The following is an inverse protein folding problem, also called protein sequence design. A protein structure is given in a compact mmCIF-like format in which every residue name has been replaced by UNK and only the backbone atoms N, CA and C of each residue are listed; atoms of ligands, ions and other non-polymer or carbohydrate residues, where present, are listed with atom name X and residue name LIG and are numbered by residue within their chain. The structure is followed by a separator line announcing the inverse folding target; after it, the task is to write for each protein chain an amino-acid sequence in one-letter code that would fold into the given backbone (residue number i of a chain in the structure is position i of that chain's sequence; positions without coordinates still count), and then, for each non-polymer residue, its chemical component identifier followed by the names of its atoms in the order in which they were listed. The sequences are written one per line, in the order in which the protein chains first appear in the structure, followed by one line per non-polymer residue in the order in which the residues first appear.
data_IF_190034095784
#
_entry.id   IF_190034095784
#
_cell.length_a   1.000
_cell.length_b   1.000
_cell.length_c   1.000
_cell.angle_alpha   90.00
_cell.angle_beta   90.00
_cell.angle_gamma   90.00
#
_symmetry.space_group_name_H-M   'P 1'
#
loop_
_entity.id
_entity.type
_entity.pdbx_description
1 polymer ?
#
# COMPACT_ATOMS: atom_id res chain seq x y z
N UNK A 1 -30.91 28.12 7.55
CA UNK A 1 -31.38 27.78 8.53
C UNK A 1 -30.01 26.10 8.52
N UNK A 2 -29.72 25.98 9.73
CA UNK A 2 -28.50 25.20 10.40
C UNK A 2 -27.62 24.44 9.98
N UNK A 3 -26.30 25.57 9.60
CA UNK A 3 -25.16 24.88 9.25
C UNK A 3 -24.71 24.07 10.78
N UNK A 4 -25.12 24.05 11.73
CA UNK A 4 -24.78 23.40 12.94
C UNK A 4 -25.33 21.65 13.36
N UNK A 5 -26.07 21.72 12.42
CA UNK A 5 -26.66 20.34 11.89
C UNK A 5 -26.03 19.30 11.06
N UNK A 6 -25.44 19.99 10.12
CA UNK A 6 -24.63 19.09 8.98
C UNK A 6 -23.11 19.11 9.12
N UNK A 7 -23.04 20.20 9.68
CA UNK A 7 -21.02 19.86 10.57
C UNK A 7 -21.18 18.42 11.33
N UNK A 8 -22.57 18.12 11.77
CA UNK A 8 -22.52 17.28 12.91
C UNK A 8 -21.96 16.02 12.22
N UNK A 9 -22.40 15.24 11.42
CA UNK A 9 -22.53 14.09 11.09
C UNK A 9 -21.03 13.30 10.12
N UNK A 10 -20.03 14.40 9.34
CA UNK A 10 -18.99 14.04 8.70
C UNK A 10 -17.64 13.95 9.53
N UNK A 11 -17.69 14.25 10.65
CA UNK A 11 -16.27 13.71 11.80
C UNK A 11 -17.32 14.18 13.35
N UNK A 12 -18.33 12.96 13.61
CA UNK A 12 -18.70 12.48 14.82
C UNK A 12 -18.30 12.87 15.83
N UNK A 13 -18.75 14.28 17.00
CA UNK A 13 -17.71 14.06 18.07
C UNK A 13 -18.15 13.24 19.28
N UNK A 14 -18.62 12.16 18.79
CA UNK A 14 -18.31 10.36 19.58
C UNK A 14 -18.78 9.49 18.59
N UNK A 15 -17.50 9.54 18.02
CA UNK A 15 -17.43 7.70 17.62
C UNK A 15 -17.35 6.71 18.40
N UNK A 16 -18.31 5.67 17.52
CA UNK A 16 -18.26 4.12 18.31
C UNK A 16 -16.92 3.08 17.75
N UNK A 17 -16.53 2.63 19.02
CA UNK A 17 -15.31 1.54 18.41
C UNK A 17 -15.70 0.47 17.86
N UNK A 18 -16.36 0.29 16.25
CA UNK A 18 -16.69 -0.44 15.50
C UNK A 18 -15.80 -1.91 15.53
N UNK A 19 -16.14 -2.82 14.98
CA UNK A 19 -15.60 -3.94 14.97
C UNK A 19 -14.34 -4.59 16.00
N UNK A 20 -14.73 -4.55 17.33
CA UNK A 20 -13.74 -4.40 18.09
C UNK A 20 -13.14 -5.92 18.51
N UNK A 21 -13.73 -6.98 17.62
CA UNK A 21 -13.46 -8.53 17.82
C UNK A 21 -12.27 -8.42 17.11
N UNK A 22 -12.16 -7.95 16.14
CA UNK A 22 -10.71 -8.18 15.04
C UNK A 22 -9.80 -7.45 15.67
N UNK A 23 -9.78 -6.40 16.55
CA UNK A 23 -8.81 -5.62 17.44
C UNK A 23 -8.38 -6.46 17.82
N UNK A 24 -9.25 -6.64 19.35
CA UNK A 24 -8.67 -7.62 20.42
C UNK A 24 -8.07 -8.81 20.03
N UNK A 25 -8.66 -9.32 18.74
CA UNK A 25 -7.58 -11.06 17.94
C UNK A 25 -6.26 -10.21 17.57
N UNK A 26 -6.42 -9.01 16.89
CA UNK A 26 -5.05 -8.51 16.54
C UNK A 26 -4.05 -8.51 17.56
N UNK A 27 -4.51 -7.90 18.67
CA UNK A 27 -3.32 -7.46 19.80
C UNK A 27 -3.19 -8.58 20.52
N UNK A 28 -3.94 -9.90 20.41
CA UNK A 28 -3.63 -10.96 21.28
C UNK A 28 -2.35 -11.42 19.99
N UNK A 29 -2.37 -11.60 18.61
CA UNK A 29 -1.75 -12.43 17.62
C UNK A 29 -0.93 -11.58 18.16
N UNK A 30 -0.49 -10.54 18.06
CA UNK A 30 0.91 -9.42 17.65
C UNK A 30 1.82 -9.72 18.60
N UNK A 31 1.09 -9.89 19.88
CA UNK A 31 1.46 -9.89 21.03
C UNK A 31 2.49 -10.95 21.82
N UNK A 32 1.40 -12.10 21.27
CA UNK A 32 1.83 -13.27 21.60
C UNK A 32 2.85 -14.21 20.37
N UNK A 33 3.14 -14.14 19.03
CA UNK A 33 3.84 -13.95 18.26
C UNK A 33 5.15 -12.86 18.47
N UNK A 34 4.76 -11.27 18.67
CA UNK A 34 5.85 -11.32 18.48
C UNK A 34 6.91 -11.35 20.34
N UNK A 35 6.45 -12.02 21.53
CA UNK A 35 6.89 -12.26 22.85
C UNK A 35 7.25 -13.57 22.12
N UNK A 36 6.75 -14.60 21.70
CA UNK A 36 7.47 -15.67 21.15
C UNK A 36 8.89 -15.73 20.56
N UNK A 37 8.57 -14.80 19.38
CA UNK A 37 9.83 -14.39 18.77
C UNK A 37 11.33 -13.72 19.56
N UNK A 38 10.64 -13.44 20.69
CA UNK A 38 11.61 -12.67 21.32
C UNK A 38 12.39 -13.77 21.73
N UNK A 39 11.69 -14.39 22.91
CA UNK A 39 12.14 -15.60 23.95
C UNK A 39 12.84 -16.80 23.08
N UNK A 40 12.99 -16.89 21.56
CA UNK A 40 13.63 -17.82 20.85
C UNK A 40 14.71 -16.95 20.14
N UNK A 41 15.11 -15.87 20.64
CA UNK A 41 15.93 -15.51 19.70
C UNK A 41 17.43 -15.61 20.59
N UNK A 42 18.22 -16.83 20.05
CA UNK A 42 19.36 -16.86 20.76
C UNK A 42 20.65 -15.71 20.70
N UNK A 43 20.83 -15.20 21.88
CA UNK A 43 21.27 -14.34 22.28
C UNK A 43 22.95 -13.94 21.76
N UNK A 44 23.53 -15.17 21.41
CA UNK A 44 24.88 -15.67 20.53
C UNK A 44 25.17 -15.27 19.35
N UNK A 45 23.97 -14.94 18.46
CA UNK A 45 24.08 -14.77 17.38
C UNK A 45 22.93 -13.35 16.92
N UNK A 46 23.32 -12.14 17.74
CA UNK A 46 22.12 -11.46 17.07
C UNK A 46 22.79 -10.64 15.08
N UNK A 47 22.14 -10.98 14.37
CA UNK A 47 23.16 -11.41 13.18
C UNK A 47 22.94 -9.89 11.93
N UNK A 48 21.84 -9.22 12.62
CA UNK A 48 21.50 -7.72 11.90
C UNK A 48 22.76 -7.17 11.79
N UNK A 49 24.00 -7.38 12.51
CA UNK A 49 24.84 -6.37 12.06
C UNK A 49 25.80 -6.94 11.06
N UNK A 50 25.47 -8.24 11.09
CA UNK A 50 26.78 -8.98 10.06
C UNK A 50 25.58 -9.07 8.17
N UNK A 51 24.43 -9.52 8.75
CA UNK A 51 23.56 -8.95 7.00
C UNK A 51 23.64 -7.61 6.51
N UNK A 52 23.15 -6.62 7.48
CA UNK A 52 22.88 -5.11 6.93
C UNK A 52 24.06 -4.42 6.67
N UNK A 53 24.17 -4.70 5.17
CA UNK A 53 25.48 -3.40 4.89
C UNK A 53 24.94 -2.52 4.91
N UNK A 54 25.28 -1.45 5.52
CA UNK A 54 25.15 0.08 6.32
C UNK A 54 25.58 1.07 5.10
N UNK A 55 26.22 0.91 4.03
CA UNK A 55 26.75 1.57 3.09
C UNK A 55 25.11 1.60 2.28
N UNK A 56 24.77 0.62 2.07
CA UNK A 56 23.45 0.28 0.80
C UNK A 56 22.55 1.06 1.63
N UNK A 57 22.07 0.97 2.39
CA UNK A 57 21.02 1.05 3.36
C UNK A 57 20.82 2.35 3.23
N UNK A 58 22.33 3.28 3.75
CA UNK A 58 22.19 5.19 3.48
C UNK A 58 22.45 5.40 2.18
N UNK A 59 23.06 4.96 1.38
CA UNK A 59 22.65 5.14 -0.14
C UNK A 59 21.19 5.14 -0.47
N UNK A 60 20.57 3.80 -0.69
CA UNK A 60 18.93 3.35 -0.96
C UNK A 60 17.71 4.23 -0.16
N UNK A 61 18.33 4.87 1.33
CA UNK A 61 17.47 5.82 2.27
C UNK A 61 17.68 7.46 1.57
N UNK A 62 18.74 7.23 0.47
CA UNK A 62 19.27 9.14 0.09
C UNK A 62 18.13 9.13 -1.16
N UNK A 63 18.57 7.52 -1.86
CA UNK A 63 17.75 7.99 -2.89
C UNK A 63 16.27 7.50 -3.16
N UNK A 64 15.75 7.09 -1.92
CA UNK A 64 14.62 7.32 -1.72
C UNK A 64 14.36 8.90 -1.13
N UNK A 65 14.38 9.31 -0.12
CA UNK A 65 14.37 10.77 0.12
C UNK A 65 14.26 12.10 -1.17
N UNK A 66 15.01 11.91 -2.29
CA UNK A 66 15.65 12.48 -3.69
C UNK A 66 14.02 11.96 -4.13
N UNK A 67 13.73 10.71 -4.80
CA UNK A 67 12.94 10.47 -5.23
C UNK A 67 11.35 10.80 -4.89
N UNK A 68 10.90 10.81 -3.27
CA UNK A 68 9.70 11.40 -2.37
C UNK A 68 9.69 13.09 -2.60
N UNK A 69 11.00 13.47 -2.06
CA UNK A 69 10.82 15.01 -2.46
C UNK A 69 10.62 15.58 -4.00
N UNK A 70 11.36 14.53 -5.25
CA UNK A 70 11.07 14.95 -6.59
C UNK A 70 9.30 14.53 -6.86
N UNK A 71 8.69 12.92 -6.08
CA UNK A 71 7.27 13.04 -6.87
C UNK A 71 6.30 14.26 -6.37
N UNK A 72 6.73 14.42 -4.48
CA UNK A 72 6.14 15.22 -3.83
C UNK A 72 6.15 16.95 -5.50
N UNK A 73 7.10 16.76 -5.00
CA UNK A 73 7.23 18.56 -5.31
C UNK A 73 6.48 18.59 -7.30
N UNK A 74 6.98 17.39 -8.09
CA UNK A 74 6.22 17.23 -9.58
C UNK A 74 4.90 17.41 -9.40
N UNK A 75 4.30 16.73 -8.86
CA UNK A 75 2.48 16.56 -8.30
C UNK A 75 2.05 18.43 -7.81
N UNK A 76 2.65 18.59 -6.88
CA UNK A 76 2.81 20.35 -6.51
C UNK A 76 2.51 20.79 -7.42
N UNK A 77 4.07 21.25 -7.98
CA UNK A 77 3.84 22.37 -9.45
C UNK A 77 3.21 22.18 -10.50
N UNK A 78 3.24 20.42 -10.72
CA UNK A 78 2.76 20.37 -12.50
C UNK A 78 2.35 19.02 -12.26
N UNK A 79 1.31 18.86 -11.63
CA UNK A 79 0.73 17.40 -11.67
C UNK A 79 -0.16 16.89 -12.98
N UNK A 80 -0.64 17.77 -13.85
CA UNK A 80 -1.42 17.68 -14.53
C UNK A 80 -0.17 17.07 -15.39
N UNK A 81 0.75 17.57 -15.78
CA UNK A 81 1.96 17.06 -17.11
C UNK A 81 2.63 15.70 -15.99
N UNK A 82 2.90 15.68 -14.94
CA UNK A 82 3.13 14.16 -14.04
C UNK A 82 2.81 13.19 -14.26
N UNK A 83 1.34 13.49 -14.34
CA UNK A 83 0.10 12.85 -14.22
C UNK A 83 0.03 11.90 -15.52
N UNK A 84 -0.12 13.01 -16.66
CA UNK A 84 -0.19 12.48 -17.92
C UNK A 84 1.46 11.65 -18.85
N UNK A 85 2.50 12.33 -18.22
CA UNK A 85 3.79 11.72 -19.04
C UNK A 85 3.88 10.58 -18.28
N UNK A 86 3.23 10.03 -17.06
CA UNK A 86 3.89 8.78 -16.14
C UNK A 86 2.69 7.93 -16.94
N UNK A 87 1.40 8.73 -17.30
CA UNK A 87 0.52 7.39 -17.88
C UNK A 87 1.36 6.93 -18.74
N UNK A 88 1.71 8.17 -19.76
CA UNK A 88 2.28 7.88 -21.00
C UNK A 88 3.54 6.64 -21.47
N UNK A 89 4.21 6.73 -20.21
CA UNK A 89 5.44 6.34 -20.06
C UNK A 89 5.02 4.43 -19.62
N UNK A 90 4.24 4.20 -19.34
CA UNK A 90 3.69 2.66 -19.34
C UNK A 90 3.77 1.94 -20.64
N UNK A 91 2.89 2.55 -21.34
CA UNK A 91 3.11 1.04 -22.64
C UNK A 91 4.96 1.09 -23.21
N UNK A 92 5.41 1.95 -23.27
CA UNK A 92 6.65 1.60 -23.46
C UNK A 92 7.61 0.14 -22.61
N UNK A 93 7.55 0.92 -21.08
CA UNK A 93 7.50 0.05 -19.64
C UNK A 93 7.22 -1.67 -20.07
N UNK A 94 5.64 -1.66 -20.62
CA UNK A 94 5.27 -3.34 -20.89
C UNK A 94 5.65 -3.97 -22.03
N UNK A 95 6.19 -2.88 -22.80
CA UNK A 95 6.19 -3.30 -24.40
C UNK A 95 8.17 -3.71 -24.06
N UNK A 96 8.97 -3.12 -23.22
CA UNK A 96 10.22 -3.68 -22.97
C UNK A 96 10.21 -5.12 -22.13
N UNK A 97 9.18 -5.20 -21.35
CA UNK A 97 8.80 -5.91 -20.34
C UNK A 97 8.75 -7.54 -21.85
N UNK A 98 7.77 -7.50 -22.76
CA UNK A 98 7.57 -8.12 -23.68
C UNK A 98 8.49 -8.39 -24.49
N UNK A 99 9.42 -7.12 -25.00
CA UNK A 99 10.73 -7.69 -25.64
C UNK A 99 11.77 -8.69 -24.66
N UNK A 100 11.74 -8.09 -23.57
CA UNK A 100 12.40 -9.47 -22.51
C UNK A 100 12.51 -11.07 -23.00
N UNK A 101 10.88 -11.22 -22.24
CA UNK A 101 10.37 -11.96 -22.47
C UNK A 101 10.56 -13.04 -23.57
N UNK A 102 10.33 -12.14 -25.17
CA UNK A 102 10.37 -12.95 -26.66
C UNK A 102 11.79 -13.66 -26.62
N UNK A 103 12.95 -12.56 -26.00
CA UNK A 103 13.86 -12.79 -26.30
C UNK A 103 15.08 -14.44 -25.38
N UNK A 104 14.05 -14.23 -24.26
CA UNK A 104 14.53 -15.72 -23.21
C UNK A 104 13.81 -17.29 -24.31
N UNK A 105 14.77 -18.02 -24.81
CA UNK A 105 14.68 -18.99 -25.77
C UNK A 105 13.87 -20.39 -25.06
N UNK A 106 13.42 -19.91 -24.01
CA UNK A 106 13.45 -21.65 -23.06
C UNK A 106 11.89 -21.26 -22.48
N UNK A 107 10.77 -22.37 -22.77
CA UNK A 107 9.24 -22.43 -22.66
C UNK A 107 9.18 -21.40 -21.15
N UNK A 108 8.01 -21.06 -21.18
CA UNK A 108 6.69 -20.75 -21.74
C UNK A 108 6.33 -19.26 -22.29
N UNK A 109 6.20 -19.14 -23.89
CA UNK A 109 5.36 -17.90 -24.04
C UNK A 109 4.44 -17.49 -23.84
N UNK A 110 3.01 -18.19 -24.12
CA UNK A 110 2.14 -18.07 -24.08
C UNK A 110 1.23 -17.54 -23.16
N UNK A 111 1.67 -18.18 -21.56
CA UNK A 111 0.90 -17.45 -20.36
C UNK A 111 1.68 -15.58 -20.00
N UNK A 112 3.40 -15.20 -20.14
CA UNK A 112 4.05 -14.71 -19.80
C UNK A 112 3.34 -13.60 -20.49
N UNK A 113 3.26 -14.06 -22.10
CA UNK A 113 2.81 -12.72 -22.66
C UNK A 113 1.24 -12.19 -22.81
N UNK A 114 0.32 -13.26 -22.65
CA UNK A 114 -1.35 -12.20 -22.02
C UNK A 114 -1.13 -11.55 -21.39
N UNK A 115 -0.03 -11.46 -20.22
CA UNK A 115 -0.59 -10.59 -19.01
C UNK A 115 0.07 -8.68 -19.52
N UNK A 116 0.95 -8.94 -19.86
CA UNK A 116 1.42 -7.40 -20.58
C UNK A 116 0.71 -7.44 -21.89
N UNK A 117 0.29 -8.07 -22.62
CA UNK A 117 -0.86 -7.42 -24.11
C UNK A 117 -2.44 -7.27 -23.60
N UNK A 118 -2.78 -7.93 -22.59
CA UNK A 118 -3.99 -7.23 -21.73
C UNK A 118 -3.74 -6.30 -21.12
N UNK A 119 -2.66 -5.92 -20.52
CA UNK A 119 -2.32 -4.83 -19.45
C UNK A 119 -2.40 -3.52 -20.42
N UNK A 120 -1.30 -3.49 -21.60
CA UNK A 120 -1.50 -2.51 -22.99
C UNK A 120 -3.21 -2.21 -23.71
N UNK A 121 -4.20 -3.30 -23.67
CA UNK A 121 -5.53 -3.08 -24.33
C UNK A 121 -5.86 -2.46 -23.21
N UNK A 122 -5.95 -2.78 -22.37
CA UNK A 122 -6.58 -1.95 -20.82
C UNK A 122 -6.12 -0.13 -20.86
N UNK A 123 -5.00 -0.24 -20.50
CA UNK A 123 -4.31 0.76 -21.05
C UNK A 123 -4.84 1.67 -21.72
N UNK A 124 -5.00 1.24 -23.26
CA UNK A 124 -5.21 2.32 -24.52
C UNK A 124 -6.42 2.49 -24.08
N UNK A 125 -7.43 1.01 -23.48
CA UNK A 125 -8.93 1.79 -23.51
C UNK A 125 -9.32 2.69 -22.33
N UNK A 126 -8.29 2.73 -21.23
CA UNK A 126 -8.40 4.03 -20.16
C UNK A 126 -7.86 5.13 -21.04
N UNK A 127 -6.82 5.26 -20.99
CA UNK A 127 -6.20 6.40 -21.81
C UNK A 127 -7.60 7.13 -22.93
N UNK A 128 -8.11 6.20 -24.04
CA UNK A 128 -9.29 6.42 -24.72
C UNK A 128 -10.14 7.17 -23.92
N UNK A 129 -10.69 6.84 -22.94
CA UNK A 129 -12.35 7.38 -22.00
C UNK A 129 -11.82 8.34 -21.32
N UNK A 130 -10.43 7.86 -20.95
CA UNK A 130 -10.18 9.42 -19.41
C UNK A 130 -9.22 10.00 -19.44
N UNK A 131 -8.53 9.99 -20.53
CA UNK A 131 -7.55 11.47 -21.11
C UNK A 131 -7.78 12.80 -20.40
N UNK A 132 -8.80 13.21 -20.41
CA UNK A 132 -9.33 14.76 -20.45
C UNK A 132 -9.76 14.73 -18.84
N UNK A 133 -10.14 13.26 -17.78
CA UNK A 133 -10.30 14.17 -16.42
C UNK A 133 -8.81 13.90 -15.37
N UNK A 134 -7.79 13.27 -16.57
CA UNK A 134 -6.35 13.75 -15.70
C UNK A 134 -6.22 15.40 -14.81
N UNK A 135 -6.57 16.18 -15.74
CA UNK A 135 -6.64 17.58 -15.36
C UNK A 135 -7.52 17.97 -14.39
N UNK A 136 -8.38 17.42 -13.85
CA UNK A 136 -9.04 17.37 -13.10
C UNK A 136 -8.49 16.54 -11.84
N UNK A 137 -8.40 15.42 -12.02
CA UNK A 137 -7.68 14.68 -10.76
C UNK A 137 -6.44 15.36 -10.36
N UNK A 138 -5.84 15.80 -11.06
CA UNK A 138 -4.43 16.91 -11.01
C UNK A 138 -4.61 18.04 -10.36
N UNK A 139 -5.94 18.61 -10.50
CA UNK A 139 -6.36 19.84 -9.29
C UNK A 139 -6.55 19.12 -7.70
N UNK A 140 -7.29 18.07 -8.03
CA UNK A 140 -8.01 17.87 -6.32
C UNK A 140 -6.43 17.17 -5.83
N UNK A 141 -5.47 16.31 -6.42
CA UNK A 141 -4.09 15.90 -6.30
C UNK A 141 -3.50 17.10 -5.53
N UNK A 142 -3.30 18.47 -6.51
CA UNK A 142 -2.47 18.99 -5.98
C UNK A 142 -2.74 19.49 -4.40
N UNK A 143 -4.34 20.09 -4.11
CA UNK A 143 -5.08 20.40 -3.20
C UNK A 143 -4.28 19.65 -2.22
N UNK A 144 -4.83 18.41 -1.55
CA UNK A 144 -4.77 17.23 -0.98
C UNK A 144 -3.09 17.50 -0.63
N UNK A 145 -1.88 17.20 -1.41
CA UNK A 145 -0.44 17.81 -1.25
C UNK A 145 -0.21 19.28 -0.63
N UNK A 146 -0.56 20.06 -1.44
CA UNK A 146 -1.23 21.31 -0.49
C UNK A 146 -1.48 21.18 0.99
N UNK A 147 -2.24 20.47 1.44
CA UNK A 147 -2.71 20.08 2.98
C UNK A 147 -1.50 19.48 3.55
N UNK A 148 -1.37 18.23 2.89
CA UNK A 148 0.17 17.32 3.72
C UNK A 148 1.07 18.13 3.61
N UNK A 149 1.69 19.05 3.01
CA UNK A 149 3.29 20.10 2.71
C UNK A 149 2.57 20.89 4.21
N UNK A 150 0.98 21.76 4.78
CA UNK A 150 1.02 22.56 5.48
C UNK A 150 1.25 21.44 7.43
N UNK A 151 0.45 20.15 6.96
CA UNK A 151 0.51 19.67 7.69
C UNK A 151 1.75 18.67 7.71
N UNK A 152 3.10 18.93 7.24
CA UNK A 152 4.42 17.91 7.26
C UNK A 152 4.75 17.23 8.15
N UNK A 153 4.52 17.83 9.92
CA UNK A 153 5.23 17.45 11.17
C UNK A 153 3.98 16.23 11.36
N UNK A 154 3.00 16.94 11.14
CA UNK A 154 1.66 15.46 11.80
C UNK A 154 1.98 14.29 10.58
N UNK A 155 1.75 14.53 9.46
CA UNK A 155 2.10 13.22 8.29
C UNK A 155 3.73 12.37 8.77
N UNK A 156 4.95 13.13 8.96
CA UNK A 156 5.90 12.64 9.06
C UNK A 156 5.69 11.78 10.56
N UNK A 157 5.31 11.96 11.60
CA UNK A 157 5.08 10.90 12.90
C UNK A 157 4.12 9.70 12.62
N UNK A 158 3.20 10.30 11.16
CA UNK A 158 2.30 9.03 11.71
C UNK A 158 3.37 8.33 10.54
N UNK A 159 4.07 8.71 9.65
CA UNK A 159 4.87 7.47 8.73
C UNK A 159 5.99 6.95 9.38
N UNK A 160 6.51 8.03 9.96
CA UNK A 160 7.88 6.95 11.23
C UNK A 160 6.89 6.17 11.96
N UNK A 161 6.24 6.74 12.73
CA UNK A 161 4.87 5.18 13.50
C UNK A 161 5.37 4.24 12.87
N UNK A 162 4.63 4.03 11.56
CA UNK A 162 4.20 3.21 11.06
C UNK A 162 5.09 2.10 10.34
N UNK A 163 6.48 3.22 10.12
CA UNK A 163 7.43 2.06 9.01
C UNK A 163 8.38 1.65 10.04
N UNK A 164 8.37 2.39 11.43
CA UNK A 164 8.97 1.68 12.82
C UNK A 164 8.53 0.27 13.31
N UNK A 165 6.75 0.14 13.36
CA UNK A 165 5.49 -0.72 13.56
C UNK A 165 6.58 -2.11 12.26
N UNK A 166 6.55 -1.88 10.98
CA UNK A 166 7.48 -2.79 10.03
C UNK A 166 8.16 -2.98 10.30
N UNK A 167 9.28 -2.02 10.43
CA UNK A 167 10.83 -2.26 10.49
C UNK A 167 10.94 -3.27 11.76
N UNK A 168 10.82 -3.14 12.79
CA UNK A 168 10.17 -3.99 14.40
C UNK A 168 9.72 -5.34 13.57
N UNK A 169 8.87 -5.62 12.78
CA UNK A 169 8.41 -6.99 12.48
C UNK A 169 9.45 -7.52 11.28
N UNK A 170 10.02 -7.20 10.37
CA UNK A 170 11.35 -7.22 9.71
C UNK A 170 12.13 -7.67 10.83
N UNK A 171 12.40 -6.77 11.65
CA UNK A 171 13.67 -7.14 12.70
C UNK A 171 13.25 -8.80 13.13
N UNK A 172 12.12 -9.05 13.74
CA UNK A 172 11.72 -10.35 14.41
C UNK A 172 12.14 -11.54 13.20
N UNK A 173 11.28 -11.07 12.49
CA UNK A 173 11.21 -11.86 10.73
C UNK A 173 12.63 -12.71 11.00
N UNK A 174 13.74 -11.95 10.89
CA UNK A 174 15.31 -12.00 9.92
C UNK A 174 15.82 -13.07 11.51
N UNK A 175 15.80 -13.11 12.59
CA UNK A 175 16.19 -13.47 13.40
C UNK A 175 15.92 -14.90 13.69
N UNK A 176 14.29 -14.83 13.53
CA UNK A 176 13.35 -16.28 13.88
C UNK A 176 13.78 -16.79 12.22
N UNK A 177 14.02 -16.45 11.15
CA UNK A 177 14.74 -17.10 9.50
C UNK A 177 15.68 -18.10 9.88
N UNK A 178 16.76 -17.74 10.69
CA UNK A 178 18.10 -17.91 11.06
C UNK A 178 17.83 -19.85 12.05
N UNK A 179 17.33 -19.26 13.04
CA UNK A 179 16.54 -20.31 14.01
C UNK A 179 16.02 -21.92 13.87
N UNK A 180 15.48 -21.22 12.53
CA UNK A 180 13.90 -22.05 12.50
C UNK A 180 14.56 -23.35 11.44
N UNK A 181 15.46 -22.67 10.19
CA UNK A 181 16.17 -23.63 9.36
C UNK A 181 17.05 -24.77 9.79
N UNK A 182 17.12 -25.10 11.77
CA UNK A 182 17.60 -26.05 12.09
C UNK A 182 16.77 -26.88 12.58
N UNK A 183 15.76 -26.52 12.79
CA UNK A 183 14.74 -27.41 14.49
C UNK A 183 13.41 -27.57 14.00
N UNK A 184 12.84 -26.78 13.03
CA UNK A 184 11.65 -27.10 12.48
C UNK A 184 10.60 -28.14 11.60
N UNK A 185 11.12 -29.05 11.98
CA UNK A 185 9.96 -30.32 11.62
C UNK A 185 8.98 -30.37 12.63
N UNK A 186 8.72 -29.73 13.18
CA UNK A 186 7.62 -30.00 14.08
C UNK A 186 6.44 -28.88 14.44
N UNK A 187 5.85 -28.04 13.59
CA UNK A 187 4.47 -27.52 13.88
C UNK A 187 4.31 -26.62 12.39
N UNK A 188 3.83 -26.83 11.40
CA UNK A 188 3.35 -26.29 9.94
C UNK A 188 2.46 -25.49 10.72
N UNK A 189 1.37 -25.70 11.89
CA UNK A 189 0.31 -24.61 12.11
C UNK A 189 1.43 -23.62 12.56
N UNK A 190 2.29 -23.55 13.65
CA UNK A 190 2.68 -22.29 14.45
C UNK A 190 3.30 -21.32 12.79
N UNK A 191 4.35 -22.28 12.18
CA UNK A 191 4.36 -21.01 10.94
C UNK A 191 3.53 -20.72 10.15
N UNK A 192 1.88 -21.34 9.90
CA UNK A 192 1.15 -20.60 9.13
C UNK A 192 0.17 -19.52 9.85
N UNK A 193 0.37 -19.62 11.63
CA UNK A 193 0.23 -18.39 12.31
C UNK A 193 1.10 -16.97 12.15
N UNK A 194 2.30 -17.48 11.90
CA UNK A 194 3.57 -16.65 11.63
C UNK A 194 3.31 -16.11 10.44
N UNK A 195 3.50 -16.56 9.48
CA UNK A 195 3.17 -15.72 8.56
C UNK A 195 2.14 -14.72 8.36
N UNK A 196 0.46 -15.36 8.71
CA UNK A 196 -0.71 -14.91 9.05
C UNK A 196 -0.60 -13.12 9.50
N UNK A 197 0.72 -13.78 10.79
CA UNK A 197 1.13 -12.84 11.51
C UNK A 197 1.53 -11.56 10.69
N UNK A 198 2.54 -11.63 10.12
CA UNK A 198 3.26 -10.41 9.64
C UNK A 198 2.12 -10.17 8.14
N UNK A 199 1.33 -10.52 7.47
CA UNK A 199 0.81 -10.01 6.52
C UNK A 199 -0.24 -9.25 6.84
N UNK A 200 -0.88 -9.84 8.41
CA UNK A 200 -1.68 -9.00 9.00
C UNK A 200 -1.40 -7.61 10.01
N UNK A 201 -0.12 -7.70 10.28
CA UNK A 201 0.50 -6.21 10.73
C UNK A 201 1.04 -5.43 9.45
N UNK A 202 1.36 -5.94 8.28
CA UNK A 202 1.59 -5.08 7.37
C UNK A 202 0.45 -4.52 6.80
N UNK A 203 0.08 -5.46 6.67
CA UNK A 203 -1.88 -4.52 6.19
C UNK A 203 -2.47 -3.70 7.38
N UNK A 204 -2.27 -3.87 8.68
CA UNK A 204 -2.85 -3.08 9.16
C UNK A 204 -2.35 -1.88 9.23
N UNK A 205 -0.68 -1.94 9.29
CA UNK A 205 0.27 -0.39 9.14
C UNK A 205 -0.24 0.33 8.01
N UNK A 206 -0.43 -0.30 6.44
CA UNK A 206 -0.60 0.80 5.63
C UNK A 206 -2.03 0.87 5.88
N UNK A 207 -2.73 -0.09 6.50
CA UNK A 207 -4.32 0.63 6.19
C UNK A 207 -4.80 1.70 7.53
N UNK A 208 -3.70 1.63 8.60
CA UNK A 208 -3.93 2.38 9.68
C UNK A 208 -3.46 4.21 8.90
N UNK A 209 -2.24 4.06 8.23
CA UNK A 209 -1.82 4.99 7.87
C UNK A 209 -2.75 5.91 6.63
N UNK A 210 -3.71 4.87 5.75
CA UNK A 210 -4.62 5.41 4.73
C UNK A 210 -5.27 6.35 5.49
N UNK A 211 -5.61 5.86 6.97
CA UNK A 211 -7.01 6.46 8.02
C UNK A 211 -6.48 7.66 8.30
N UNK A 212 -5.02 8.00 8.64
CA UNK A 212 -4.70 8.75 9.44
C UNK A 212 -4.52 9.89 8.53
N UNK A 213 -3.66 9.76 7.37
CA UNK A 213 -3.87 10.83 6.49
C UNK A 213 -5.20 11.59 5.80
N UNK A 214 -6.02 10.26 5.31
CA UNK A 214 -7.45 11.17 5.40
C UNK A 214 -8.19 11.89 6.31
N UNK A 215 -7.64 11.52 7.59
CA UNK A 215 -8.09 12.50 8.94
C UNK A 215 -7.37 13.17 8.84
N UNK A 216 -5.93 13.93 8.34
CA UNK A 216 -5.12 15.19 8.47
C UNK A 216 -6.02 15.88 6.87
N UNK A 217 -5.93 15.05 6.21
CA UNK A 217 -7.08 16.03 5.16
C UNK A 217 -8.34 16.32 5.55
N UNK A 218 -9.43 15.64 6.30
CA UNK A 218 -10.30 15.70 6.43
C UNK A 218 -10.72 17.02 7.90
N UNK A 219 -9.79 17.05 8.77
CA UNK A 219 -9.90 17.97 9.47
C UNK A 219 -9.52 19.16 9.12
N UNK A 220 -8.75 19.34 8.27
CA UNK A 220 -8.33 20.20 7.65
C UNK A 220 -9.27 21.79 6.74
N UNK A 221 -9.86 20.38 6.24
CA UNK A 221 -10.79 21.13 5.24
C UNK A 221 -11.99 21.34 5.77
N UNK A 222 -12.56 20.37 6.70
CA UNK A 222 -13.87 20.90 7.43
C UNK A 222 -13.70 22.17 8.78
N UNK A 223 -12.49 22.48 8.62
CA UNK A 223 -12.15 23.89 9.41
C UNK A 223 -11.83 23.66 10.99
N UNK A 224 -11.85 22.62 11.47
CA UNK A 224 -12.23 22.42 13.30
C UNK A 224 -10.98 23.03 13.87
N UNK A 225 -11.35 23.88 14.97
CA UNK A 225 -10.10 24.88 15.46
C UNK A 225 -9.74 24.38 16.61
N UNK A 226 -9.78 22.80 16.71
CA UNK A 226 -9.04 22.04 18.25
C UNK A 226 -7.61 21.37 17.57
N UNK A 227 -7.31 20.61 18.50
CA UNK A 227 -5.68 20.38 18.50
C UNK A 227 -6.06 19.19 17.72
N UNK A 228 -5.42 20.02 16.03
CA UNK A 228 -5.74 18.97 15.13
C UNK A 228 -5.24 17.38 14.70
N UNK A 229 -3.80 17.39 15.53
CA UNK A 229 -3.01 16.33 15.86
C UNK A 229 -3.70 14.98 17.15
N UNK A 230 -4.44 15.26 17.87
CA UNK A 230 -5.07 14.64 18.88
C UNK A 230 -6.36 14.14 19.07
N UNK A 231 -7.23 14.72 17.67
CA UNK A 231 -8.01 14.40 17.40
C UNK A 231 -7.95 13.11 16.06
N UNK A 232 -7.15 13.64 15.21
CA UNK A 232 -6.21 13.15 14.01
C UNK A 232 -6.31 11.20 14.79
N UNK A 233 -5.31 11.36 15.89
CA UNK A 233 -5.27 10.06 16.09
C UNK A 233 -6.24 9.24 17.11
N UNK A 234 -6.92 10.11 17.89
CA UNK A 234 -8.46 9.95 18.26
C UNK A 234 -9.17 9.48 17.63
N UNK A 235 -9.50 9.59 16.06
CA UNK A 235 -9.85 9.40 14.81
C UNK A 235 -9.12 7.66 14.15
N UNK A 236 -8.38 7.91 14.08
CA UNK A 236 -7.66 6.67 13.74
C UNK A 236 -7.84 5.46 14.78
N UNK A 237 -8.11 5.70 16.02
CA UNK A 237 -7.82 4.87 17.43
C UNK A 237 -9.08 4.22 17.46
N UNK A 238 -9.85 5.28 17.03
CA UNK A 238 -11.30 4.87 16.60
C UNK A 238 -11.85 3.83 15.86
N UNK A 239 -11.20 3.93 14.49
CA UNK A 239 -11.39 2.81 13.18
C UNK A 239 -10.16 1.56 13.30
N UNK A 240 -9.70 1.46 14.70
CA UNK A 240 -8.70 0.28 14.71
C UNK A 240 -9.42 -1.06 14.65
N UNK A 241 -10.46 -1.02 14.87
CA UNK A 241 -11.46 -2.78 14.60
C UNK A 241 -12.04 -3.07 13.04
N UNK A 242 -12.22 -1.38 12.55
CA UNK A 242 -12.31 -1.50 11.25
C UNK A 242 -11.28 -1.69 10.01
N UNK A 243 -9.60 -1.44 10.99
CA UNK A 243 -8.70 -1.87 10.28
C UNK A 243 -8.54 -2.72 10.26
N UNK A 244 -8.43 -3.32 11.53
CA UNK A 244 -8.01 -4.90 11.89
C UNK A 244 -8.70 -5.75 10.88
N UNK A 245 -10.22 -5.57 11.17
CA UNK A 245 -10.70 -6.63 10.16
C UNK A 245 -10.63 -6.34 8.47
N UNK A 246 -10.04 -5.53 8.50
CA UNK A 246 -10.22 -5.14 6.84
C UNK A 246 -8.41 -5.93 6.36
N UNK A 247 -8.08 -5.58 7.28
CA UNK A 247 -6.49 -5.98 7.42
C UNK A 247 -6.44 -7.44 7.23
N UNK A 248 -7.15 -8.36 8.59
CA UNK A 248 -7.49 -9.57 8.54
C UNK A 248 -7.97 -10.95 7.52
N UNK A 249 -8.89 -9.82 6.35
CA UNK A 249 -9.17 -10.53 4.77
C UNK A 249 -8.50 -10.67 3.97
N UNK A 250 -7.53 -9.56 3.97
CA UNK A 250 -6.13 -9.38 2.83
C UNK A 250 -5.19 -10.36 3.87
N UNK A 251 -4.49 -10.63 4.73
CA UNK A 251 -3.97 -11.23 5.25
C UNK A 251 -3.68 -12.88 5.28
N UNK A 252 -5.45 -13.30 5.68
CA UNK A 252 -5.77 -14.66 5.16
C UNK A 252 -5.19 -15.03 3.86
N UNK A 253 -6.24 -13.91 2.78
CA UNK A 253 -5.50 -14.93 1.52
C UNK A 253 -3.80 -14.18 1.05
N UNK A 254 -3.33 -13.46 1.47
CA UNK A 254 -1.44 -13.31 1.46
C UNK A 254 -1.20 -14.39 1.85
N UNK A 255 -1.56 -14.96 2.99
CA UNK A 255 -1.05 -16.50 3.78
C UNK A 255 -1.58 -17.32 2.93
N UNK A 256 -2.60 -18.06 2.33
CA UNK A 256 -2.99 -18.74 1.70
C UNK A 256 -2.37 -19.15 0.34
N UNK A 257 -1.97 -18.07 -0.34
CA UNK A 257 -1.32 -17.90 -1.28
C UNK A 257 -0.03 -18.02 -1.21
N UNK A 258 0.70 -17.71 -0.48
CA UNK A 258 2.30 -17.87 0.10
C UNK A 258 2.71 -19.01 0.30
N UNK A 259 1.77 -19.96 0.87
CA UNK A 259 1.81 -21.26 1.08
C UNK A 259 1.80 -22.17 -0.17
N UNK A 260 0.44 -21.68 -1.22
CA UNK A 260 0.55 -22.30 -2.81
C UNK A 260 1.69 -22.02 -3.50
N UNK A 261 1.90 -21.23 -3.40
CA UNK A 261 3.96 -20.73 -4.39
C UNK A 261 4.73 -21.46 -3.26
N UNK A 262 4.65 -21.27 -2.48
CA UNK A 262 5.94 -22.17 -1.94
C UNK A 262 5.89 -23.52 -1.97
N UNK A 263 4.89 -24.30 -1.73
CA UNK A 263 4.31 -25.81 -2.36
C UNK A 263 4.69 -25.86 -3.88
N UNK A 264 4.30 -25.00 -4.51
CA UNK A 264 4.56 -25.23 -5.96
C UNK A 264 5.92 -24.96 -6.68
N UNK A 265 7.14 -24.59 -6.03
CA UNK A 265 8.00 -23.78 -5.89
C UNK A 265 9.04 -25.44 -5.57
N UNK A 266 8.67 -25.85 -4.16
CA UNK A 266 9.44 -27.51 -4.39
C UNK A 266 8.84 -27.92 -4.73
N UNK A 267 7.55 -28.42 -5.59
CA UNK A 267 7.12 -29.21 -6.38
C UNK A 267 7.99 -29.17 -7.97
N UNK A 268 8.35 -27.99 -8.06
CA UNK A 268 9.35 -28.05 -9.13
C UNK A 268 11.25 -28.11 -9.28
N UNK A 269 11.61 -27.61 -7.94
CA UNK A 269 12.26 -28.39 -7.06
C UNK A 269 13.15 -29.61 -7.31
N UNK A 270 12.34 -30.40 -6.50
CA UNK A 270 12.46 -31.44 -6.23
C UNK A 270 12.33 -32.79 -7.48
N UNK A 271 12.05 -32.29 -8.41
CA UNK A 271 11.94 -33.50 -9.65
C UNK A 271 11.04 -34.07 -9.70
N UNK A 272 10.41 -34.76 -8.37
CA UNK A 272 9.21 -35.14 -8.48
C UNK A 272 8.27 -35.41 -9.40
N UNK A 273 8.21 -36.56 -10.24
CA UNK A 273 7.16 -37.15 -10.85
C UNK A 273 5.53 -35.89 -10.03
N UNK A 274 5.07 -34.96 -10.09
CA UNK A 274 4.37 -33.95 -9.34
C UNK A 274 2.72 -34.94 -10.80
N UNK A 275 1.92 -35.16 -9.95
CA UNK A 275 0.86 -35.53 -10.71
C UNK A 275 -0.08 -34.13 -11.36
N UNK A 276 0.38 -34.06 -12.66
CA UNK A 276 0.06 -33.00 -13.23
C UNK A 276 -1.26 -32.17 -12.90
N UNK A 277 -1.95 -33.03 -12.09
CA UNK A 277 -3.42 -32.63 -11.75
C UNK A 277 -2.90 -31.26 -10.81
N UNK A 278 -2.59 -32.19 -9.67
CA UNK A 278 -1.79 -31.11 -8.66
C UNK A 278 -1.52 -30.04 -9.18
N UNK A 279 -0.64 -29.79 -10.16
CA UNK A 279 0.02 -28.68 -10.35
C UNK A 279 -1.13 -27.76 -10.99
N UNK A 280 -1.53 -28.19 -11.79
CA UNK A 280 -3.15 -27.88 -12.42
C UNK A 280 -3.76 -26.99 -11.00
N UNK A 281 -3.85 -27.40 -10.21
CA UNK A 281 -5.21 -27.38 -8.96
C UNK A 281 -4.17 -26.16 -7.87
N UNK A 282 -3.27 -26.65 -7.72
CA UNK A 282 -2.08 -25.25 -7.41
C UNK A 282 -2.33 -23.80 -8.00
N UNK A 283 -2.07 -24.22 -9.41
CA UNK A 283 -2.06 -22.92 -10.47
C UNK A 283 -3.57 -22.86 -10.40
N UNK A 284 -4.42 -22.89 -10.61
CA UNK A 284 -5.73 -22.53 -9.83
C UNK A 284 -6.40 -22.02 -9.02
N UNK A 285 -5.94 -22.29 -7.90
CA UNK A 285 -5.97 -22.23 -6.39
C UNK A 285 -5.11 -20.69 -6.23
N UNK A 286 -3.95 -20.48 -6.79
CA UNK A 286 -3.17 -19.62 -6.77
C UNK A 286 -3.69 -18.23 -7.72
N UNK A 287 -3.91 -18.52 -8.62
CA UNK A 287 -5.06 -17.37 -9.59
C UNK A 287 -6.12 -17.05 -9.17
N UNK A 288 -7.06 -17.77 -8.37
CA UNK A 288 -8.51 -17.58 -7.84
C UNK A 288 -7.77 -16.65 -6.53
N UNK A 289 -6.99 -16.63 -5.65
CA UNK A 289 -6.60 -16.51 -4.71
C UNK A 289 -6.15 -14.54 -4.46
N UNK A 290 -5.49 -14.97 -5.87
CA UNK A 290 -4.72 -13.43 -6.99
C UNK A 290 -6.18 -12.45 -7.38
N UNK A 291 -6.67 -13.23 -7.48
CA UNK A 291 -7.89 -12.28 -7.92
C UNK A 291 -8.93 -11.71 -6.91
N UNK A 292 -9.27 -12.37 -5.77
CA UNK A 292 -9.63 -12.46 -4.34
C UNK A 292 -9.00 -10.69 -3.54
N UNK A 293 -7.30 -11.51 -3.44
CA UNK A 293 -6.23 -9.98 -2.96
C UNK A 293 -7.06 -8.85 -3.80
N UNK A 294 -6.32 -9.27 -5.08
CA UNK A 294 -6.81 -7.52 -5.71
C UNK A 294 -8.16 -7.16 -5.20
N UNK A 295 -9.11 -7.71 -5.33
CA UNK A 295 -10.71 -7.20 -5.10
C UNK A 295 -11.05 -6.60 -3.79
N UNK A 296 -10.24 -7.55 -2.25
CA UNK A 296 -9.88 -6.79 -1.18
C UNK A 296 -9.04 -5.62 -0.78
N UNK A 297 -7.88 -5.11 -1.68
CA UNK A 297 -7.50 -4.63 -2.07
C UNK A 297 -7.74 -3.49 -2.41
N UNK A 298 -8.98 -3.57 -3.39
CA UNK A 298 -9.21 -2.47 -4.18
C UNK A 298 -10.28 -2.18 -3.10
N UNK A 299 -11.03 -2.83 -2.62
CA UNK A 299 -12.29 -2.46 -1.75
C UNK A 299 -11.55 -1.41 -0.83
N UNK A 300 -10.44 -1.97 0.14
CA UNK A 300 -9.72 -1.71 1.15
C UNK A 300 -9.54 -0.50 0.58
N UNK A 301 -8.86 0.09 -0.50
CA UNK A 301 -8.62 1.26 -0.68
C UNK A 301 -9.80 2.72 -0.71
N UNK A 302 -10.55 2.05 -1.13
CA UNK A 302 -12.22 2.93 -1.14
C UNK A 302 -12.47 2.69 0.67
N UNK A 303 -12.72 2.19 1.25
CA UNK A 303 -13.07 1.61 2.35
C UNK A 303 -12.54 2.50 3.28
N UNK A 304 -10.97 2.38 3.39
CA UNK A 304 -10.71 3.25 4.68
C UNK A 304 -10.60 4.56 4.92
N UNK A 305 -10.75 5.33 3.26
CA UNK A 305 -10.67 6.96 3.41
C UNK A 305 -11.96 7.30 3.84
N UNK A 306 -13.32 6.20 3.52
CA UNK A 306 -14.45 6.83 4.04
C UNK A 306 -14.66 6.58 5.40
N UNK A 307 -13.93 5.58 5.98
CA UNK A 307 -14.20 5.12 7.29
C UNK A 307 -13.25 6.42 8.02
N UNK A 308 -12.38 6.74 7.63
CA UNK A 308 -11.78 8.24 8.29
C UNK A 308 -13.04 9.21 8.44
N UNK A 309 -13.40 9.18 7.85
CA UNK A 309 -14.65 10.53 7.20
C UNK A 309 -15.85 10.41 8.13
N UNK A 310 -16.65 8.89 8.07
CA UNK A 310 -17.60 9.17 8.56
C UNK A 310 -17.78 8.12 9.82
N UNK A 311 -16.43 7.51 10.17
CA UNK A 311 -16.43 6.58 11.38
C UNK A 311 -17.33 5.27 11.43
N UNK A 312 -17.44 4.82 10.68
CA UNK A 312 -18.77 3.66 10.55
C UNK A 312 -18.14 2.03 10.49
N UNK A 313 -18.43 1.12 10.70
CA UNK A 313 -18.33 -0.28 10.53
C UNK A 313 -18.00 -0.45 9.06
N UNK A 314 -17.00 -1.46 9.10
CA UNK A 314 -16.03 -1.77 7.62
C UNK A 314 -16.95 -2.08 6.61
N UNK A 315 -18.24 -3.18 6.81
CA UNK A 315 -18.94 -3.86 6.00
C UNK A 315 -19.97 -2.33 5.81
N UNK A 316 -20.38 -1.64 6.56
CA UNK A 316 -21.37 -0.36 5.95
C UNK A 316 -20.49 0.50 5.34
N UNK A 317 -19.33 0.88 5.44
CA UNK A 317 -18.42 1.86 4.95
C UNK A 317 -18.11 1.13 3.49
N UNK A 318 -17.79 -0.07 3.37
CA UNK A 318 -16.91 -0.36 1.84
C UNK A 318 -18.55 -0.40 1.21
N UNK A 319 -19.69 -0.83 1.56
CA UNK A 319 -20.83 -0.73 0.46
C UNK A 319 -20.96 1.28 0.33
N UNK A 320 -20.96 1.68 1.24
CA UNK A 320 -21.08 3.47 0.86
C UNK A 320 -19.86 3.85 0.15
N UNK A 321 -18.78 3.43 0.19
CA UNK A 321 -17.61 4.11 -0.53
C UNK A 321 -17.74 3.61 -2.01
N UNK A 322 -18.45 2.04 -2.27
CA UNK A 322 -18.23 2.01 -3.66
C UNK A 322 -19.41 2.07 -4.19
N UNK A 323 -20.88 2.58 -3.58
CA UNK A 323 -21.90 3.34 -4.33
C UNK A 323 -21.27 4.65 -4.71
N UNK A 324 -20.51 5.05 -3.77
CA UNK A 324 -20.01 7.08 -3.85
C UNK A 324 -19.41 6.76 -5.01
N UNK A 325 -18.21 6.20 -5.29
CA UNK A 325 -17.55 5.51 -6.41
C UNK A 325 -17.45 5.11 -7.94
N UNK A 326 -19.07 4.46 -7.19
CA UNK A 326 -19.10 4.30 -8.73
C UNK A 326 -20.37 4.77 -9.30
N UNK A 327 -21.05 5.44 -8.53
CA UNK A 327 -22.71 6.12 -8.81
C UNK A 327 -22.48 7.19 -8.65
N UNK A 328 -21.66 8.02 -7.94
CA UNK A 328 -21.99 9.20 -7.44
C UNK A 328 -20.55 10.18 -8.60
N UNK A 329 -19.23 9.46 -8.25
CA UNK A 329 -17.77 10.75 -8.38
C UNK A 329 -17.01 9.71 -9.38
N UNK A 330 -17.20 9.30 -10.46
CA UNK A 330 -16.60 8.70 -10.73
C UNK A 330 -14.60 9.00 -11.09
N UNK A 331 -14.53 10.14 -11.09
CA UNK A 331 -13.62 10.61 -10.86
C UNK A 331 -12.79 9.89 -9.30
N UNK A 332 -13.15 9.75 -8.65
CA UNK A 332 -12.48 9.06 -7.22
C UNK A 332 -11.89 7.71 -7.91
N UNK A 333 -12.76 6.66 -8.60
CA UNK A 333 -12.02 5.88 -9.02
C UNK A 333 -10.91 6.47 -10.79
N UNK A 334 -11.28 7.23 -11.76
CA UNK A 334 -10.22 7.51 -12.56
C UNK A 334 -9.28 7.82 -11.91
N UNK A 335 -9.06 8.61 -10.85
CA UNK A 335 -8.05 9.28 -10.23
C UNK A 335 -7.47 8.41 -9.77
N UNK A 336 -8.12 7.47 -8.85
CA UNK A 336 -7.06 6.78 -8.28
C UNK A 336 -6.05 5.50 -8.85
N UNK A 337 -7.15 5.07 -9.96
CA UNK A 337 -6.24 4.69 -10.91
C UNK A 337 -4.83 5.54 -11.68
N UNK A 338 -5.03 6.43 -11.86
CA UNK A 338 -4.44 7.41 -12.63
C UNK A 338 -3.35 7.78 -11.69
N UNK A 339 -3.71 7.90 -10.76
CA UNK A 339 -2.61 7.75 -9.09
C UNK A 339 -1.34 6.55 -8.96
N UNK A 340 -2.27 5.60 -8.91
CA UNK A 340 -1.46 4.44 -8.60
C UNK A 340 -0.76 3.64 -9.83
N UNK A 341 -0.78 4.16 -10.68
CA UNK A 341 -0.31 3.96 -11.82
C UNK A 341 1.09 4.65 -11.93
N UNK A 342 0.67 6.08 -11.71
CA UNK A 342 1.54 7.25 -11.81
C UNK A 342 2.65 6.88 -10.74
N UNK A 343 2.57 6.70 -9.69
CA UNK A 343 3.30 6.14 -8.50
C UNK A 343 4.26 5.02 -8.24
N UNK A 344 3.41 4.20 -9.22
CA UNK A 344 3.92 2.62 -9.40
C UNK A 344 4.77 2.57 -10.59
N UNK A 345 5.33 3.63 -11.70
CA UNK A 345 6.23 4.09 -12.46
C UNK A 345 7.58 4.56 -11.88
N UNK A 346 7.13 5.57 -10.11
CA UNK A 346 8.02 6.48 -9.79
C UNK A 346 9.08 5.12 -8.85
N UNK A 347 7.43 4.76 -8.24
CA UNK A 347 8.58 3.23 -7.22
C UNK A 347 9.58 2.25 -8.48
N UNK A 348 9.15 2.10 -9.41
CA UNK A 348 9.91 1.01 -10.39
C UNK A 348 11.62 1.54 -10.81
N UNK A 349 11.19 3.26 -11.21
CA UNK A 349 12.60 3.69 -11.14
C UNK A 349 13.74 3.81 -10.26
N UNK A 350 13.13 4.16 -8.82
CA UNK A 350 13.86 4.07 -7.51
C UNK A 350 14.25 2.46 -7.22
N UNK A 351 13.58 1.34 -7.79
CA UNK A 351 13.66 0.44 -7.74
C UNK A 351 15.16 -0.35 -8.39
N UNK A 352 15.09 0.51 -9.60
CA UNK A 352 16.07 0.18 -10.81
C UNK A 352 17.11 0.82 -10.28
N UNK A 353 17.42 2.24 -9.89
CA UNK A 353 18.40 2.66 -9.31
C UNK A 353 19.09 2.06 -8.19
N UNK A 354 18.24 1.65 -7.35
CA UNK A 354 18.61 0.96 -5.99
C UNK A 354 19.15 -0.65 -6.20
N UNK A 355 19.00 -1.27 -7.26
CA UNK A 355 19.40 -2.31 -8.00
C UNK A 355 20.59 -2.07 -8.81
N UNK A 356 20.46 -0.84 -9.61
CA UNK A 356 22.24 -0.99 -10.29
C UNK A 356 23.14 -0.38 -8.98
N UNK A 357 22.84 -0.03 -7.76
CA UNK A 357 23.93 0.63 -6.79
C UNK A 357 24.02 -0.80 -6.03
N UNK A 358 23.12 -1.75 -5.75
CA UNK A 358 23.76 -3.11 -5.16
C UNK A 358 24.33 -3.75 -6.55
N UNK A 359 24.08 -3.30 -7.63
CA UNK A 359 24.47 -4.41 -8.54
C UNK A 359 26.62 -3.92 -8.60
N UNK A 360 26.77 -2.98 -8.87
CA UNK A 360 27.93 -1.47 -8.36
C UNK A 360 28.80 -1.89 -7.31
N UNK A 361 28.19 -2.12 -5.95
CA UNK A 361 29.12 -2.57 -4.84
C UNK A 361 29.53 -3.71 -5.01
N UNK A 362 28.50 -4.93 -5.33
CA UNK A 362 28.99 -6.21 -5.19
C UNK A 362 29.61 -7.04 -6.37
N UNK A 363 29.75 -6.05 -7.74
CA UNK A 363 30.40 -6.51 -9.18
C UNK A 363 29.63 -7.92 -8.77
N UNK A 364 29.93 -8.74 -10.14
CA UNK A 364 29.53 -9.65 -10.67
C UNK A 364 29.51 -11.20 -9.86
N UNK A 365 30.38 -10.90 -8.57
CA UNK A 365 30.33 -12.04 -7.80
C UNK A 365 29.89 -12.13 -7.20
N UNK A 366 28.26 -12.58 -7.23
CA UNK A 366 27.77 -12.22 -5.92
C UNK A 366 27.40 -13.57 -4.96
N UNK A 367 28.03 -13.68 -4.06
CA UNK A 367 27.77 -14.41 -2.77
C UNK A 367 26.73 -14.58 -2.39
N UNK A 368 25.84 -15.43 -2.48
CA UNK A 368 24.27 -15.57 -1.61
C UNK A 368 24.20 -15.10 -0.64
N UNK A 369 25.01 -14.89 0.74
CA UNK A 369 24.57 -14.18 1.45
C UNK A 369 24.66 -13.02 1.90
N UNK A 370 25.97 -12.22 0.64
CA UNK A 370 26.15 -10.98 0.83
C UNK A 370 24.84 -10.32 0.03
N UNK A 371 24.39 -11.29 -1.10
CA UNK A 371 23.26 -10.71 -2.24
C UNK A 371 21.94 -10.47 -1.09
N UNK A 372 21.67 -11.80 -0.21
CA UNK A 372 20.40 -11.49 0.97
C UNK A 372 20.52 -10.14 1.93
N UNK A 373 22.05 -9.92 2.43
CA UNK A 373 22.05 -8.44 2.85
C UNK A 373 21.65 -7.31 2.62
N UNK A 374 21.93 -7.32 1.01
CA UNK A 374 22.17 -6.10 0.48
C UNK A 374 20.62 -6.18 -0.40
N UNK A 375 19.65 -7.30 -0.21
CA UNK A 375 18.49 -7.24 -0.90
C UNK A 375 17.57 -6.12 0.93
N UNK A 376 17.97 -7.11 1.39
CA UNK A 376 17.06 -6.59 2.88
C UNK A 376 17.32 -5.14 3.18
N UNK A 377 18.52 -4.72 2.73
CA UNK A 377 18.99 -3.10 3.41
C UNK A 377 18.62 -1.91 2.41
N UNK A 378 17.72 -2.56 1.37
CA UNK A 378 16.92 -1.76 0.13
C UNK A 378 15.44 -1.56 0.46
N UNK A 379 15.05 -2.92 1.20
CA UNK A 379 13.70 -3.18 1.54
C UNK A 379 13.20 -2.35 2.73
N UNK A 380 13.77 -2.06 3.56
CA UNK A 380 13.24 -0.72 4.81
C UNK A 380 12.81 0.47 3.70
N UNK A 381 13.98 1.08 3.28
CA UNK A 381 13.65 1.97 2.45
C UNK A 381 12.42 2.61 1.20
N UNK A 382 12.46 1.74 0.82
CA UNK A 382 11.37 1.24 -0.28
C UNK A 382 10.19 0.97 0.24
N UNK A 383 9.94 0.00 1.22
CA UNK A 383 8.78 0.43 2.09
C UNK A 383 8.62 1.36 2.55
N UNK A 384 9.19 2.41 3.63
CA UNK A 384 9.24 3.76 3.24
C UNK A 384 8.76 4.71 2.49
N UNK A 385 9.21 4.53 1.29
CA UNK A 385 8.97 5.31 0.33
C UNK A 385 7.30 5.12 -0.48
N UNK A 386 7.30 3.80 -0.52
CA UNK A 386 6.05 3.14 -1.14
C UNK A 386 4.38 3.58 -0.03
N UNK A 387 4.79 3.59 1.38
CA UNK A 387 4.37 4.34 2.38
C UNK A 387 3.89 5.60 2.51
N UNK A 388 4.91 6.47 1.88
CA UNK A 388 4.41 8.02 1.84
C UNK A 388 3.79 8.13 0.50
N UNK A 389 4.36 7.07 -0.41
CA UNK A 389 2.92 7.35 -1.72
C UNK A 389 1.56 6.94 -1.56
N UNK A 390 1.30 5.93 -0.60
CA UNK A 390 -0.08 5.73 -0.04
C UNK A 390 -0.39 7.47 0.42
N UNK A 391 0.03 8.56 1.34
CA UNK A 391 -0.29 9.34 1.75
C UNK A 391 -1.45 10.10 0.77
N UNK A 392 -0.70 10.07 -0.86
CA UNK A 392 -1.17 11.08 -2.16
C UNK A 392 -2.36 10.60 -1.88
N UNK A 393 -2.63 9.12 -2.52
CA UNK A 393 -3.47 8.34 -2.79
C UNK A 393 -4.48 8.71 -1.38
N UNK A 394 -4.38 8.64 -0.61
CA UNK A 394 -5.63 8.82 0.72
C UNK A 394 -6.28 10.33 0.79
N UNK A 395 -5.28 10.93 0.94
CA UNK A 395 -5.15 12.13 0.64
C UNK A 395 -6.50 12.86 -0.72
N UNK A 396 -5.78 12.37 -1.45
CA UNK A 396 -7.03 12.65 -2.82
C UNK A 396 -8.26 11.88 -2.82
N UNK A 397 -8.40 10.79 -2.40
CA UNK A 397 -9.84 9.91 -2.23
C UNK A 397 -10.57 10.83 -0.84
N UNK A 398 -10.02 10.93 0.24
CA UNK A 398 -10.65 11.57 0.78
C UNK A 398 -11.21 13.03 0.94
N UNK A 399 -10.21 13.83 0.10
CA UNK A 399 -10.94 14.95 -0.61
C UNK A 399 -12.75 14.88 -1.74
N UNK A 400 -12.05 13.94 -2.50
CA UNK A 400 -12.86 13.46 -3.12
C UNK A 400 -14.75 13.19 -2.97
N UNK A 401 -14.41 12.42 -1.59
CA UNK A 401 -15.47 12.04 -0.90
C UNK A 401 -16.33 13.12 -0.11
N UNK A 402 -15.12 13.41 0.67
CA UNK A 402 -15.76 14.82 1.49
C UNK A 402 -16.72 15.95 0.44
N UNK A 403 -15.87 16.21 -1.08
CA UNK A 403 -16.71 16.83 -2.35
C UNK A 403 -17.73 16.36 -3.07
N UNK A 404 -17.68 15.08 -2.96
CA UNK A 404 -18.98 14.16 -3.82
C UNK A 404 -20.26 14.50 -3.03
N UNK A 405 -19.62 14.84 -1.53
CA UNK A 405 -21.43 14.29 -0.70
C UNK A 405 -21.80 15.72 -0.31
N UNK A 406 -20.75 16.47 0.08
CA UNK A 406 -21.56 17.72 0.37
C UNK A 406 -20.56 19.29 0.39
N UNK A 407 -20.66 19.94 -0.96
CA UNK A 407 -19.51 20.83 -1.18
C UNK A 407 -19.62 22.36 -0.27
N UNK A 408 -20.56 22.12 0.55
CA UNK A 408 -20.99 23.03 1.25
C UNK A 408 -20.26 23.53 3.29
N UNK A 409 -19.95 21.91 3.12
CA UNK A 409 -19.56 21.89 4.43
C UNK A 409 -17.95 22.25 4.56
N UNK A 410 -17.32 22.02 2.79
CA UNK A 410 -15.75 22.87 2.74
C UNK A 410 -15.75 24.42 3.68
N UNK A 411 -14.53 24.68 3.56
CA UNK A 411 -14.14 25.95 4.46
C UNK A 411 -14.11 26.68 2.47
N UNK A 412 -14.34 27.80 2.76
CA UNK A 412 -14.50 28.91 1.72
C UNK A 412 -13.40 28.56 1.08
N UNK A 413 -12.32 28.74 1.99
CA UNK A 413 -10.61 28.66 1.23
C UNK A 413 -10.27 27.87 0.18
N UNK A 414 -11.10 26.81 0.27
CA UNK A 414 -10.62 25.55 -0.70
C UNK A 414 -12.37 25.11 -1.88
N UNK A 415 -12.98 25.54 -1.27
CA UNK A 415 -14.70 25.23 -1.99
C UNK A 415 -14.53 25.78 -3.77
N UNK A 416 -13.83 26.93 -4.03
CA UNK A 416 -14.00 27.24 -5.57
C UNK A 416 -12.94 26.38 -6.07
N UNK A 417 -11.49 25.73 -5.93
CA UNK A 417 -10.91 25.15 -6.30
C UNK A 417 -11.35 24.13 -6.51
N UNK A 418 -11.96 23.08 -5.36
CA UNK A 418 -12.72 21.75 -6.12
C UNK A 418 -13.47 21.69 -6.84
N UNK A 419 -14.55 22.49 -6.47
CA UNK A 419 -15.87 22.91 -7.39
C UNK A 419 -15.46 22.78 -8.56
N UNK A 420 -14.56 23.64 -8.70
CA UNK A 420 -14.16 23.81 -10.57
C UNK A 420 -13.29 22.58 -10.60
N UNK A 421 -12.79 21.74 -10.25
CA UNK A 421 -12.17 20.42 -10.41
C UNK A 421 -12.93 19.62 -10.71
N UNK A 422 -14.16 19.21 -9.48
CA UNK A 422 -14.96 18.19 -10.10
C UNK A 422 -15.83 18.52 -11.07
N UNK A 423 -16.21 19.54 -11.76
CA UNK A 423 -17.43 19.37 -12.99
C UNK A 423 -16.39 19.84 -14.30
N UNK A 424 -15.22 18.82 -14.42
CA UNK A 424 -14.52 18.89 -15.59
C UNK A 424 -13.77 20.25 -16.13
N UNK A 425 -13.90 21.51 -15.83
CA UNK A 425 -13.60 22.42 -16.78
C UNK A 425 -12.18 22.89 -16.79
#
# INVERSE_FOLDING_TARGET
MNRSTADSQYVRKSRKFHDAWAFILYAISVTGFSTYSILNIDNSNIILTNLFNTQIFLCSSLIALVFLILTFTCLRLIPEIFLKTTFALYPFLTLFIIANILKQNNYVPSAGLIGPVLSLILWAYFAYNYWKWLASVAKITNIAIKIIFNNLLTVLLGLLFVSSLIGFQLFLILNLDYETNKNLSSSHVLYFFYILNIFWTFSNAVYFFKVYITSVVAFNVLGDSGSHMMNIIKNTLYSLGSICFGGLLIAIISTVKFFINNERERNQRDNERSNLFVDIMLCVASFICSILESFIEFANTLTFPYIAIHGESYSKSMRSAFDISANVSPVGLIGLNALNMGLSITTLFFGIICGYYVYYINGPILDLNMLRGSILSCVLPIIFYMLAMVSITSGFLGLVYITAENSDIIDDKYKNDLENALLGK
#
